data_IF_675231311826
#
_entry.id   IF_675231311826
#
_cell.length_a   1.000
_cell.length_b   1.000
_cell.length_c   1.000
_cell.angle_alpha   90.00
_cell.angle_beta   90.00
_cell.angle_gamma   90.00
#
_symmetry.space_group_name_H-M   'P 1'
#
loop_
_entity.id
_entity.type
_entity.pdbx_description
1 polymer ?
#
# COMPACT_ATOMS: atom_id res chain seq x y z
N UNK A 1 -0.98 -23.81 0.48
CA UNK A 1 -1.21 -22.33 0.29
C UNK A 1 -0.31 -20.98 0.13
N UNK A 2 -1.20 -19.90 -0.22
CA UNK A 2 -0.59 -19.27 -0.95
C UNK A 2 -0.17 -17.88 -0.31
N UNK A 3 1.13 -17.24 -0.33
CA UNK A 3 0.61 -15.29 0.61
C UNK A 3 -0.21 -14.94 -0.01
N UNK A 4 -0.70 -13.75 0.70
CA UNK A 4 -1.56 -12.62 0.00
C UNK A 4 -0.64 -11.75 -1.11
N UNK A 5 -0.64 -11.33 -2.15
CA UNK A 5 -0.04 -10.85 -2.85
C UNK A 5 -0.11 -9.26 -2.62
N UNK A 6 -1.24 -8.91 -1.46
CA UNK A 6 -1.33 -7.95 -0.46
C UNK A 6 -0.28 -7.46 0.49
N UNK A 7 0.28 -8.79 0.50
CA UNK A 7 1.56 -8.85 1.92
C UNK A 7 2.25 -7.77 1.24
N UNK A 8 2.41 -6.47 2.01
CA UNK A 8 3.45 -5.88 1.76
C UNK A 8 4.84 -6.47 2.08
N UNK A 9 5.30 -7.60 2.01
CA UNK A 9 6.44 -7.91 1.93
C UNK A 9 6.83 -9.23 0.66
N UNK A 10 7.66 -8.86 0.38
CA UNK A 10 7.95 -9.99 -1.44
C UNK A 10 8.96 -11.15 -1.01
N UNK A 11 8.31 -12.13 -1.61
CA UNK A 11 9.05 -13.58 -1.29
C UNK A 11 9.26 -13.71 -2.91
N UNK A 12 10.61 -13.63 -3.54
CA UNK A 12 10.68 -13.25 -5.10
C UNK A 12 11.54 -14.69 -5.09
N UNK A 13 11.34 -15.51 -5.84
CA UNK A 13 11.97 -16.25 -6.32
C UNK A 13 12.58 -16.14 -7.74
N UNK A 14 13.53 -15.69 -8.06
CA UNK A 14 13.75 -15.65 -9.54
C UNK A 14 15.24 -15.69 -9.83
N UNK A 15 15.38 -15.86 -11.32
CA UNK A 15 16.89 -15.46 -11.87
C UNK A 15 16.42 -14.10 -12.88
N UNK A 16 17.22 -13.43 -12.43
CA UNK A 16 17.55 -12.19 -12.65
C UNK A 16 18.39 -11.49 -13.99
N UNK A 17 18.14 -11.06 -14.76
CA UNK A 17 19.61 -10.32 -15.63
C UNK A 17 20.31 -9.33 -14.99
N UNK A 18 20.92 -8.67 -15.26
CA UNK A 18 21.83 -7.66 -14.51
C UNK A 18 22.06 -7.42 -13.53
N UNK A 19 22.38 -6.31 -12.78
CA UNK A 19 22.91 -6.08 -11.07
C UNK A 19 21.43 -6.16 -10.60
N UNK A 20 21.40 -6.18 -9.13
CA UNK A 20 20.25 -6.08 -8.65
C UNK A 20 20.11 -5.18 -7.70
N UNK A 21 19.08 -4.61 -7.58
CA UNK A 21 18.59 -3.37 -6.87
C UNK A 21 19.22 -2.95 -5.92
N UNK A 22 20.00 -1.94 -5.02
CA UNK A 22 20.21 -1.91 -3.65
C UNK A 22 19.14 -1.79 -2.72
N UNK A 23 18.05 -1.30 -2.89
CA UNK A 23 17.14 -0.72 -2.34
C UNK A 23 16.57 -1.80 -1.58
N UNK A 24 16.70 -1.21 0.03
CA UNK A 24 15.88 -1.65 0.74
C UNK A 24 14.74 -1.06 1.11
N UNK A 25 13.54 -1.84 1.37
CA UNK A 25 12.28 -1.61 1.93
C UNK A 25 12.31 -1.53 3.14
N UNK A 26 11.74 0.56 3.06
CA UNK A 26 11.30 0.68 5.01
C UNK A 26 10.41 0.78 5.41
N UNK A 27 10.45 0.84 6.30
CA UNK A 27 8.76 1.03 7.32
C UNK A 27 9.42 1.74 8.18
N UNK A 28 8.02 2.25 8.99
CA UNK A 28 8.21 2.95 10.50
C UNK A 28 7.80 1.99 11.37
N UNK A 29 8.38 2.58 12.71
CA UNK A 29 8.07 1.62 13.91
C UNK A 29 6.21 1.54 14.26
N UNK A 30 5.70 2.65 13.63
CA UNK A 30 4.34 2.76 13.71
C UNK A 30 4.06 2.24 12.55
N UNK A 31 4.55 1.64 11.65
CA UNK A 31 3.44 1.25 10.63
C UNK A 31 2.98 -0.74 10.79
N UNK A 32 2.15 -1.25 10.50
CA UNK A 32 1.61 -2.28 10.74
C UNK A 32 1.56 -3.20 9.48
N UNK A 33 2.58 -4.46 9.20
CA UNK A 33 2.92 -5.21 8.50
C UNK A 33 2.07 -6.54 8.32
N UNK A 34 1.17 -6.49 8.13
CA UNK A 34 0.06 -7.39 7.62
C UNK A 34 0.46 -8.54 6.98
N UNK A 35 0.35 -9.30 7.47
CA UNK A 35 0.80 -10.67 6.55
C UNK A 35 -0.32 -11.60 6.70
N UNK A 36 -0.60 -11.96 5.31
CA UNK A 36 -1.48 -12.72 5.24
C UNK A 36 -1.54 -14.14 4.69
N UNK A 37 -1.71 -15.48 4.83
CA UNK A 37 -1.71 -16.93 4.24
C UNK A 37 -3.02 -17.40 3.93
N UNK A 38 -3.67 -17.79 2.82
CA UNK A 38 -4.70 -18.34 2.58
C UNK A 38 -4.30 -19.63 2.28
N UNK A 39 -4.58 -21.10 2.66
CA UNK A 39 -4.47 -22.06 2.74
C UNK A 39 -5.69 -23.35 2.84
N UNK A 40 -5.32 -24.60 3.38
CA UNK A 40 -5.96 -25.42 3.53
C UNK A 40 -6.05 -25.50 5.11
N UNK A 41 -7.56 -25.94 5.73
CA UNK A 41 -7.89 -25.57 7.26
C UNK A 41 -6.61 -26.76 8.06
N UNK A 42 -6.48 -27.78 7.02
CA UNK A 42 -5.59 -29.00 8.10
C UNK A 42 -3.75 -28.29 7.73
N UNK A 43 -3.31 -27.14 6.89
CA UNK A 43 -2.38 -26.80 6.47
C UNK A 43 -0.90 -26.19 7.66
N UNK A 44 -0.35 -27.38 8.29
CA UNK A 44 0.27 -26.71 9.30
C UNK A 44 1.85 -25.55 8.56
N UNK A 45 1.25 -24.66 9.35
CA UNK A 45 1.98 -22.77 9.03
C UNK A 45 3.11 -22.85 10.20
N UNK A 46 4.71 -22.74 9.77
CA UNK A 46 5.76 -22.35 10.67
C UNK A 46 6.66 -20.89 9.64
N UNK A 47 6.10 -19.57 10.46
CA UNK A 47 7.07 -18.49 10.41
C UNK A 47 7.72 -18.04 11.32
N UNK A 48 8.90 -17.40 10.27
CA UNK A 48 9.98 -16.81 11.50
C UNK A 48 10.54 -15.36 11.64
N UNK A 49 10.16 -14.54 12.13
CA UNK A 49 11.00 -13.59 11.73
C UNK A 49 12.76 -13.38 12.12
N UNK A 50 13.25 -13.33 11.06
CA UNK A 50 14.62 -13.06 11.06
C UNK A 50 15.32 -11.96 11.58
N UNK A 51 16.25 -11.31 12.34
CA UNK A 51 17.24 -10.04 12.66
C UNK A 51 18.18 -10.62 11.04
N UNK A 52 18.72 -9.37 10.48
CA UNK A 52 19.38 -9.42 9.56
C UNK A 52 21.06 -8.25 10.00
N UNK A 53 22.36 -8.32 9.87
CA UNK A 53 22.64 -9.48 8.72
C UNK A 53 22.89 -10.77 9.78
N UNK A 54 22.66 -10.98 10.82
CA UNK A 54 23.16 -11.64 11.83
C UNK A 54 22.41 -13.30 11.78
N UNK A 55 21.40 -13.09 11.24
CA UNK A 55 20.72 -14.80 10.92
C UNK A 55 19.97 -14.98 11.96
N UNK A 56 19.85 -14.46 13.12
CA UNK A 56 19.23 -14.81 14.60
C UNK A 56 17.77 -15.04 13.93
N UNK A 57 17.30 -15.83 14.34
CA UNK A 57 15.59 -15.97 14.54
C UNK A 57 15.44 -15.76 15.92
N UNK A 58 14.53 -13.95 15.87
CA UNK A 58 14.07 -13.49 17.11
C UNK A 58 12.81 -14.44 17.68
N UNK A 59 11.53 -14.76 16.35
CA UNK A 59 11.11 -15.25 17.52
C UNK A 59 9.86 -15.79 16.06
N UNK A 60 8.94 -16.79 16.70
CA UNK A 60 8.37 -17.41 15.54
C UNK A 60 7.01 -16.49 15.45
N UNK A 61 6.41 -16.50 14.61
CA UNK A 61 5.33 -15.93 14.47
C UNK A 61 4.34 -16.58 14.58
N UNK A 62 3.21 -16.09 15.45
CA UNK A 62 1.69 -16.68 15.54
C UNK A 62 1.23 -15.86 14.76
N UNK A 63 0.34 -16.68 14.73
CA UNK A 63 -1.23 -16.91 13.28
C UNK A 63 -2.31 -16.78 13.83
N UNK A 64 -3.41 -15.87 14.06
CA UNK A 64 -4.76 -15.78 14.01
C UNK A 64 -5.24 -16.42 12.73
N UNK A 65 -6.07 -17.04 13.29
CA UNK A 65 -7.37 -18.62 12.09
C UNK A 65 -8.36 -17.73 12.04
N UNK A 66 -8.80 -17.37 11.02
CA UNK A 66 -10.27 -17.37 10.90
C UNK A 66 -10.93 -18.33 9.28
N UNK A 67 -11.56 -19.17 10.05
CA UNK A 67 -12.14 -20.00 8.27
C UNK A 67 -12.91 -19.27 7.27
N UNK A 68 -12.59 -19.04 6.15
CA UNK A 68 -12.96 -18.73 5.07
C UNK A 68 -14.43 -19.36 4.72
N UNK A 69 -14.22 -20.59 4.85
CA UNK A 69 -15.19 -21.78 4.53
C UNK A 69 -14.60 -22.93 4.85
N UNK A 70 -15.30 -24.13 5.03
CA UNK A 70 -14.96 -25.69 5.48
C UNK A 70 -13.63 -25.85 4.84
N UNK A 71 -13.02 -25.63 4.25
CA UNK A 71 -11.68 -26.30 3.34
C UNK A 71 -10.74 -25.19 3.20
N UNK A 72 -10.85 -23.82 3.06
CA UNK A 72 -10.14 -22.95 3.32
C UNK A 72 -9.89 -21.78 4.77
N UNK A 73 -8.98 -21.75 5.50
CA UNK A 73 -8.98 -20.80 6.25
C UNK A 73 -7.32 -19.95 6.17
N UNK A 74 -7.67 -18.74 6.62
CA UNK A 74 -7.33 -17.40 6.50
C UNK A 74 -6.47 -17.69 7.74
N UNK A 75 -5.42 -17.72 7.51
CA UNK A 75 -3.84 -17.02 8.86
C UNK A 75 -3.58 -15.91 8.67
N UNK A 76 -3.37 -15.44 9.68
CA UNK A 76 -3.36 -14.18 9.58
C UNK A 76 -2.38 -13.19 10.64
N UNK A 77 -1.93 -12.21 11.05
CA UNK A 77 -0.96 -11.93 12.01
C UNK A 77 -0.81 -10.26 11.18
N UNK A 78 -0.07 -9.37 12.79
CA UNK A 78 0.33 -7.97 11.88
C UNK A 78 1.77 -7.73 12.69
N UNK A 79 2.92 -7.90 12.14
CA UNK A 79 3.97 -7.49 12.55
C UNK A 79 4.54 -6.22 13.04
N UNK A 80 4.97 -5.81 14.04
CA UNK A 80 5.37 -4.83 14.77
C UNK A 80 6.86 -5.15 15.33
N UNK A 81 7.74 -4.28 15.04
CA UNK A 81 9.21 -4.12 15.08
C UNK A 81 9.77 -3.36 15.76
N UNK A 82 10.64 -3.03 16.93
CA UNK A 82 11.69 -2.11 17.06
C UNK A 82 12.72 -2.11 15.53
N UNK A 83 13.22 -0.75 15.56
CA UNK A 83 14.64 0.20 14.80
C UNK A 83 15.15 -1.47 14.40
N UNK A 84 15.83 -1.54 13.24
CA UNK A 84 16.50 -3.19 12.94
C UNK A 84 16.18 -3.66 11.18
N UNK A 85 17.07 -4.46 11.19
CA UNK A 85 16.95 -5.11 9.84
C UNK A 85 16.34 -6.27 9.78
N UNK A 86 15.32 -6.86 9.09
CA UNK A 86 14.74 -8.05 9.12
C UNK A 86 14.18 -8.45 7.87
N UNK A 87 13.94 -10.05 7.96
CA UNK A 87 13.28 -10.81 7.05
C UNK A 87 11.95 -11.44 7.52
N UNK A 88 11.15 -11.75 6.47
CA UNK A 88 10.42 -13.21 6.97
C UNK A 88 10.99 -14.20 6.24
N UNK A 89 10.78 -15.64 7.03
CA UNK A 89 10.89 -16.62 6.57
C UNK A 89 9.80 -18.02 6.72
N UNK A 90 9.04 -18.24 5.84
CA UNK A 90 7.58 -18.67 5.74
C UNK A 90 8.14 -20.16 5.39
N UNK A 91 7.93 -21.75 5.98
CA UNK A 91 7.91 -22.61 5.57
C UNK A 91 7.27 -22.91 4.42
N UNK A 92 8.12 -23.74 3.34
CA UNK A 92 7.17 -24.07 1.86
C UNK A 92 6.94 -23.42 1.16
N UNK A 93 7.06 -21.82 1.79
CA UNK A 93 7.22 -20.55 0.85
C UNK A 93 8.75 -19.87 0.48
N UNK A 94 9.54 -19.40 1.55
CA UNK A 94 10.67 -19.07 1.64
C UNK A 94 10.68 -17.83 2.84
N UNK A 95 12.14 -17.32 2.25
CA UNK A 95 12.41 -16.21 2.90
C UNK A 95 12.08 -14.91 1.97
N UNK A 96 11.79 -13.71 2.84
CA UNK A 96 11.41 -12.35 2.09
C UNK A 96 12.76 -11.25 1.87
N UNK A 97 12.45 -10.47 0.82
CA UNK A 97 13.38 -9.63 0.61
C UNK A 97 14.12 -9.00 2.47
N UNK A 98 15.11 -8.47 2.89
CA UNK A 98 15.32 -7.63 3.87
C UNK A 98 14.66 -6.25 3.75
N UNK A 99 14.09 -6.13 4.70
CA UNK A 99 13.38 -4.95 5.06
C UNK A 99 14.40 -4.13 6.23
N UNK A 100 13.85 -2.98 6.43
CA UNK A 100 14.40 -1.95 7.66
C UNK A 100 13.25 -1.73 8.11
N UNK A 101 13.16 -1.75 9.22
CA UNK A 101 12.21 -0.57 10.49
C UNK A 101 13.47 0.83 10.75
N UNK A 102 12.37 1.84 10.94
CA UNK A 102 13.35 3.04 11.32
C UNK A 102 12.29 3.77 12.30
N UNK A 103 12.76 4.79 13.12
CA UNK A 103 12.23 5.45 13.43
C UNK A 103 13.03 7.04 12.92
N UNK A 104 13.58 6.65 12.49
CA UNK A 104 14.47 8.27 11.95
C UNK A 104 13.46 9.49 11.06
N UNK A 105 13.13 10.62 11.11
CA UNK A 105 12.18 11.21 10.98
C UNK A 105 12.81 11.57 9.41
N UNK A 106 14.52 11.68 9.57
CA UNK A 106 15.09 12.51 8.32
C UNK A 106 14.70 11.17 7.04
N UNK A 107 14.29 9.98 7.09
CA UNK A 107 14.54 9.09 6.45
C UNK A 107 13.18 8.69 6.07
N UNK A 108 12.15 8.83 7.68
CA UNK A 108 10.79 8.73 6.85
C UNK A 108 9.91 9.89 6.55
N UNK A 109 10.63 11.20 5.94
CA UNK A 109 10.04 12.22 5.85
C UNK A 109 10.79 12.51 3.84
N UNK A 110 10.93 11.05 3.27
CA UNK A 110 11.20 11.03 1.98
C UNK A 110 10.54 9.77 1.82
N UNK A 111 9.48 9.29 2.62
CA UNK A 111 8.98 8.04 2.16
C UNK A 111 7.19 8.56 2.23
N UNK A 112 6.60 7.70 1.58
CA UNK A 112 4.85 7.59 1.73
C UNK A 112 3.99 6.47 2.20
N UNK A 113 3.69 6.48 3.04
CA UNK A 113 2.68 5.14 3.90
C UNK A 113 1.65 5.34 2.65
N UNK A 114 1.18 4.02 1.86
CA UNK A 114 0.30 3.65 1.20
C UNK A 114 -0.63 3.03 2.08
N UNK A 115 -1.74 2.79 2.42
CA UNK A 115 -2.78 2.36 3.13
C UNK A 115 -3.88 1.94 2.56
N UNK A 116 -4.30 0.54 2.06
CA UNK A 116 -5.42 -0.31 1.08
C UNK A 116 -6.11 -1.05 1.82
N UNK A 117 -7.45 -1.07 1.24
CA UNK A 117 -8.14 -2.11 1.38
C UNK A 117 -9.58 -1.94 0.53
N UNK A 118 -10.02 -2.94 0.04
CA UNK A 118 -11.36 -3.49 -0.92
C UNK A 118 -12.83 -2.90 0.07
N UNK A 119 -13.32 -2.89 -0.62
CA UNK A 119 -14.56 -2.55 0.44
C UNK A 119 -15.15 -3.62 0.79
N UNK A 120 -15.39 -4.85 0.54
CA UNK A 120 -15.54 -6.22 1.01
C UNK A 120 -14.73 -7.28 0.31
N UNK A 121 -14.94 -8.63 0.60
CA UNK A 121 -14.09 -9.90 0.19
C UNK A 121 -14.57 -10.34 -1.25
N UNK A 122 -15.65 -9.66 -2.06
CA UNK A 122 -16.22 -10.46 -2.96
C UNK A 122 -15.63 -10.45 -4.55
N UNK A 123 -14.50 -9.62 -4.25
CA UNK A 123 -13.88 -9.28 -5.60
C UNK A 123 -12.83 -10.15 -5.85
N UNK A 124 -11.91 -10.57 -4.82
CA UNK A 124 -10.49 -11.44 -4.82
C UNK A 124 -10.68 -12.44 -4.08
N UNK A 125 -10.19 -13.95 -4.37
CA UNK A 125 -9.55 -15.06 -3.28
C UNK A 125 -8.36 -14.86 -2.96
N UNK A 126 -7.58 -14.41 -3.39
CA UNK A 126 -6.10 -14.35 -2.72
C UNK A 126 -5.82 -12.85 -1.76
N UNK A 127 -6.81 -12.37 -1.31
CA UNK A 127 -6.62 -11.22 -0.30
C UNK A 127 -7.59 -11.23 0.72
N UNK A 128 -7.85 -11.46 2.23
CA UNK A 128 -9.06 -10.91 2.60
C UNK A 128 -9.17 -9.96 3.42
N UNK A 129 -9.92 -8.74 3.08
CA UNK A 129 -9.97 -7.36 3.73
C UNK A 129 -10.81 -6.94 4.50
N UNK A 130 -12.04 -8.11 4.67
CA UNK A 130 -12.90 -8.34 6.02
C UNK A 130 -12.83 -9.41 6.68
N UNK A 131 -12.44 -9.11 8.26
CA UNK A 131 -12.47 -10.70 8.54
C UNK A 131 -13.15 -10.27 10.26
N UNK A 132 -13.78 -11.11 10.12
CA UNK A 132 -14.84 -11.45 11.24
C UNK A 132 -16.01 -10.02 11.47
N UNK A 133 -15.74 -9.51 10.27
CA UNK A 133 -17.17 -8.08 10.32
C UNK A 133 -16.16 -6.69 10.36
N UNK A 134 -14.76 -7.01 10.98
CA UNK A 134 -14.03 -5.78 10.50
C UNK A 134 -13.03 -5.76 9.37
N UNK A 135 -12.87 -3.86 8.99
CA UNK A 135 -12.38 -3.92 7.66
C UNK A 135 -10.70 -4.36 8.27
N UNK A 136 -9.99 -4.40 7.71
CA UNK A 136 -8.23 -4.43 7.74
C UNK A 136 -8.08 -3.85 6.59
N UNK A 137 -6.48 -2.65 6.59
CA UNK A 137 -5.99 -2.16 5.66
C UNK A 137 -4.56 -2.19 5.71
N UNK A 138 -3.97 -2.55 4.84
CA UNK A 138 -2.25 -3.03 4.52
C UNK A 138 -1.62 -1.73 4.75
N UNK A 139 -0.87 -2.22 5.10
CA UNK A 139 0.18 -0.48 5.06
C UNK A 139 1.52 -0.76 4.16
N UNK A 140 1.73 0.26 3.20
CA UNK A 140 2.74 -0.44 2.11
C UNK A 140 3.33 1.10 1.97
N UNK A 141 4.85 1.04 2.34
CA UNK A 141 5.71 2.25 2.84
C UNK A 141 6.50 2.32 1.93
N UNK A 142 6.76 3.51 0.96
CA UNK A 142 7.67 3.46 -0.17
C UNK A 142 8.17 4.49 -0.29
N UNK A 143 9.42 4.72 -0.93
CA UNK A 143 10.36 6.13 -1.18
C UNK A 143 9.49 6.76 -2.17
N UNK A 144 9.48 8.30 -2.46
CA UNK A 144 8.92 9.06 -3.22
C UNK A 144 7.75 9.97 -2.69
N UNK A 145 7.05 10.08 -3.40
CA UNK A 145 5.86 11.39 -3.08
C UNK A 145 5.40 12.07 -4.31
N UNK A 146 4.40 13.06 -3.67
CA UNK A 146 3.80 14.09 -4.70
C UNK A 146 4.74 14.65 -5.35
N UNK A 147 4.72 15.31 -6.20
CA UNK A 147 5.59 16.65 -6.67
C UNK A 147 4.73 17.60 -7.23
N UNK A 148 5.40 18.67 -6.58
CA UNK A 148 4.73 20.04 -7.30
C UNK A 148 4.60 20.47 -8.62
N UNK A 149 5.46 19.63 -9.50
CA UNK A 149 6.07 19.53 -10.85
C UNK A 149 4.96 18.18 -11.03
N UNK A 150 4.02 19.03 -12.29
CA UNK A 150 3.43 17.87 -12.83
C UNK A 150 1.87 17.67 -12.14
N UNK A 151 1.40 19.14 -11.41
CA UNK A 151 -0.05 19.05 -11.51
C UNK A 151 -0.61 19.43 -12.56
N UNK A 152 -1.92 18.61 -12.96
CA UNK A 152 -2.55 18.10 -14.33
C UNK A 152 -4.14 18.80 -13.95
N UNK A 153 -4.40 19.91 -14.04
CA UNK A 153 -5.82 20.59 -14.10
C UNK A 153 -6.64 19.99 -15.32
N UNK A 154 -7.78 19.44 -15.11
CA UNK A 154 -9.16 19.06 -15.75
C UNK A 154 -10.26 20.06 -15.47
N UNK A 155 -10.82 20.27 -16.65
CA UNK A 155 -12.13 20.41 -16.45
C UNK A 155 -13.22 20.09 -16.70
N UNK A 156 -14.71 19.27 -16.47
CA UNK A 156 -15.42 18.97 -17.34
C UNK A 156 -16.36 19.75 -17.15
N UNK A 157 -16.51 20.34 -18.60
CA UNK A 157 -18.10 21.86 -18.52
C UNK A 157 -18.17 21.67 -19.94
N UNK A 158 -19.29 22.26 -19.77
CA UNK A 158 -20.43 22.64 -20.74
C UNK A 158 -20.63 23.55 -21.13
N UNK A 159 -20.56 24.45 -21.89
CA UNK A 159 -20.92 25.49 -22.76
C UNK A 159 -21.98 25.55 -23.45
N UNK A 160 -22.14 26.79 -23.45
CA UNK A 160 -23.30 27.36 -24.86
C UNK A 160 -22.26 28.90 -25.04
N UNK A 161 -22.28 28.28 -27.39
CA UNK A 161 -21.94 29.95 -27.42
C UNK A 161 -22.99 30.64 -28.22
N UNK A 162 -23.22 32.04 -28.25
CA UNK A 162 -24.41 32.82 -28.69
C UNK A 162 -24.24 32.78 -30.20
N UNK A 163 -24.23 33.11 -31.39
CA UNK A 163 -25.08 33.71 -32.65
C UNK A 163 -23.18 34.50 -32.58
N UNK A 164 -23.68 35.52 -31.82
CA UNK A 164 -21.89 36.93 -31.61
C UNK A 164 -21.11 35.86 -31.18
N UNK A 165 -21.06 34.41 -30.81
CA UNK A 165 -19.68 34.31 -30.16
C UNK A 165 -19.38 34.54 -28.70
N UNK A 166 -20.28 35.10 -28.15
CA UNK A 166 -20.40 35.21 -26.46
C UNK A 166 -20.41 33.39 -25.71
N UNK A 167 -19.49 33.65 -25.04
CA UNK A 167 -19.64 32.38 -24.26
C UNK A 167 -20.61 32.30 -22.71
N UNK A 168 -21.23 31.02 -22.65
CA UNK A 168 -22.29 31.18 -21.50
C UNK A 168 -21.75 29.91 -20.60
N UNK A 169 -20.89 29.26 -19.41
CA UNK A 169 -20.91 28.53 -18.69
C UNK A 169 -21.98 27.95 -18.16
N UNK A 170 -22.55 26.80 -19.12
CA UNK A 170 -23.63 26.28 -18.39
C UNK A 170 -23.48 25.52 -17.06
N UNK A 171 -22.44 24.67 -17.28
CA UNK A 171 -21.93 23.27 -15.71
C UNK A 171 -20.46 23.30 -16.31
N UNK A 172 -20.20 22.93 -14.72
CA UNK A 172 -18.30 23.18 -14.73
C UNK A 172 -18.05 22.12 -13.52
N UNK A 173 -17.04 21.42 -13.49
CA UNK A 173 -16.55 20.86 -12.23
C UNK A 173 -14.88 20.73 -12.91
N UNK A 174 -14.24 21.15 -11.79
CA UNK A 174 -12.45 20.55 -11.61
C UNK A 174 -12.48 19.67 -10.94
N UNK A 175 -11.53 19.54 -11.82
CA UNK A 175 -10.59 18.49 -11.68
C UNK A 175 -8.69 18.21 -11.21
N UNK A 176 -8.24 18.10 -10.25
CA UNK A 176 -6.85 17.91 -9.98
C UNK A 176 -6.37 16.44 -10.28
N UNK A 177 -5.36 16.47 -10.66
CA UNK A 177 -4.72 15.33 -10.91
C UNK A 177 -3.40 15.29 -10.11
N UNK A 178 -3.03 15.10 -9.51
CA UNK A 178 -1.20 14.51 -8.74
C UNK A 178 -0.40 13.32 -9.34
N UNK A 179 1.02 13.69 -9.98
CA UNK A 179 1.82 12.86 -9.99
C UNK A 179 2.18 11.71 -9.20
N UNK A 180 1.94 10.89 -8.87
CA UNK A 180 2.68 10.24 -7.81
C UNK A 180 4.21 9.50 -8.11
N UNK A 181 5.17 9.73 -7.23
CA UNK A 181 6.56 9.28 -8.00
C UNK A 181 6.94 8.26 -6.83
N UNK A 182 6.85 6.76 -7.25
CA UNK A 182 7.45 5.72 -6.16
C UNK A 182 9.07 5.60 -7.12
N UNK A 183 9.68 5.03 -5.96
CA UNK A 183 11.10 5.36 -6.53
C UNK A 183 11.99 6.85 -6.21
N UNK A 184 12.89 7.12 -5.28
CA UNK A 184 13.95 7.99 -5.15
C UNK A 184 15.26 7.87 -6.31
N UNK A 185 16.46 8.66 -6.23
CA UNK A 185 17.40 8.84 -7.16
C UNK A 185 18.10 6.85 -7.01
N UNK A 186 17.48 6.39 -6.20
CA UNK A 186 18.02 4.89 -6.24
C UNK A 186 16.81 3.87 -6.87
N UNK A 187 15.76 4.17 -7.52
CA UNK A 187 15.02 4.13 -7.66
C UNK A 187 14.47 2.26 -6.94
N UNK A 188 13.59 1.66 -7.32
CA UNK A 188 13.17 0.38 -6.59
C UNK A 188 13.07 -0.73 -8.06
N UNK A 189 13.16 -1.77 -7.04
CA UNK A 189 12.94 -3.27 -7.97
C UNK A 189 11.33 -3.53 -8.88
N UNK A 190 11.31 -3.67 -9.52
CA UNK A 190 10.58 -3.99 -10.59
C UNK A 190 9.17 -4.31 -9.79
N UNK A 191 8.88 -5.34 -8.76
CA UNK A 191 8.07 -5.86 -8.00
C UNK A 191 7.11 -4.91 -7.03
N UNK A 192 7.83 -3.47 -6.84
CA UNK A 192 7.41 -2.51 -6.42
C UNK A 192 6.31 -1.99 -6.92
N UNK A 193 6.56 -1.62 -8.50
CA UNK A 193 5.72 -1.43 -9.22
C UNK A 193 3.93 -2.65 -9.71
N UNK A 194 4.93 -3.59 -9.66
CA UNK A 194 3.69 -4.50 -9.60
C UNK A 194 2.78 -4.68 -8.51
N UNK A 195 3.47 -4.15 -7.44
CA UNK A 195 2.51 -4.05 -5.77
C UNK A 195 1.61 -2.81 -6.05
N UNK A 196 2.27 -1.78 -6.25
CA UNK A 196 1.42 -0.34 -6.54
C UNK A 196 0.15 -0.47 -7.73
N UNK A 197 0.41 -1.08 -8.73
CA UNK A 197 -0.80 -1.44 -9.44
C UNK A 197 -1.68 -2.15 -9.07
N UNK A 198 -1.35 -3.17 -8.53
CA UNK A 198 -1.82 -3.96 -7.69
C UNK A 198 -2.99 -3.43 -6.60
N UNK A 199 -2.24 -2.52 -6.00
CA UNK A 199 -3.17 -1.86 -4.83
C UNK A 199 -3.85 -0.79 -5.27
N UNK A 200 -3.59 0.02 -6.58
CA UNK A 200 -4.43 1.12 -7.45
C UNK A 200 -5.97 0.46 -8.05
N UNK A 201 -6.00 -1.13 -7.69
CA UNK A 201 -7.39 -1.34 -7.85
C UNK A 201 -8.29 -1.82 -6.82
N UNK A 202 -7.58 -1.24 -5.81
CA UNK A 202 -8.52 -1.14 -4.23
C UNK A 202 -9.34 -0.34 -4.50
N UNK A 203 -10.63 -0.53 -3.67
CA UNK A 203 -11.85 0.12 -3.41
C UNK A 203 -11.65 1.76 -2.62
N UNK A 204 -10.39 1.66 -2.00
CA UNK A 204 -9.78 2.39 -0.61
C UNK A 204 -8.21 2.57 -0.88
N UNK A 205 -7.56 3.76 -0.78
CA UNK A 205 -6.71 3.82 -1.60
C UNK A 205 -5.83 4.82 -0.42
N UNK A 206 -4.99 5.28 0.10
CA UNK A 206 -4.88 6.24 0.84
C UNK A 206 -3.06 6.46 1.13
N UNK A 207 -3.13 7.90 0.73
CA UNK A 207 -1.11 8.24 0.60
C UNK A 207 -1.37 9.38 1.64
N UNK A 208 -0.25 8.68 2.80
CA UNK A 208 -0.38 9.48 3.90
C UNK A 208 -1.40 10.05 4.36
N UNK A 209 -2.80 8.71 4.07
CA UNK A 209 -3.85 9.46 4.78
C UNK A 209 -4.87 9.68 3.97
N UNK A 210 -4.47 10.56 2.98
CA UNK A 210 -5.14 11.34 1.86
C UNK A 210 -5.66 10.27 1.32
N UNK A 211 -6.94 10.28 0.76
CA UNK A 211 -7.28 8.92 -0.09
C UNK A 211 -7.02 9.64 -1.72
N UNK A 212 -6.71 8.61 -2.62
CA UNK A 212 -6.70 8.92 -3.73
C UNK A 212 -7.20 7.94 -4.70
N UNK A 213 -7.37 7.55 -5.98
CA UNK A 213 -8.07 6.89 -6.80
C UNK A 213 -7.08 7.58 -8.21
N UNK A 214 -6.78 6.06 -9.25
CA UNK A 214 -6.24 6.35 -10.50
C UNK A 214 -7.53 6.69 -11.37
N UNK A 215 -7.33 8.02 -12.27
CA UNK A 215 -8.28 7.67 -13.60
C UNK A 215 -8.61 6.73 -14.47
N UNK A 216 -9.29 6.49 -14.63
CA UNK A 216 -9.79 5.18 -15.87
C UNK A 216 -8.58 4.32 -15.99
N UNK A 217 -8.28 3.91 -17.18
CA UNK A 217 -6.86 2.61 -17.40
C UNK A 217 -5.34 2.77 -17.20
N UNK A 218 -5.36 4.03 -16.66
CA UNK A 218 -4.42 4.34 -15.99
C UNK A 218 -3.14 3.43 -15.16
N UNK A 219 -1.85 3.64 -15.53
CA UNK A 219 -1.17 2.39 -15.24
C UNK A 219 -0.14 2.96 -14.94
N UNK A 220 0.91 2.35 -13.87
CA UNK A 220 2.65 2.73 -13.72
C UNK A 220 3.38 2.92 -15.17
N UNK A 221 4.20 3.69 -14.84
CA UNK A 221 4.78 3.77 -15.90
C UNK A 221 6.42 4.14 -15.58
N UNK A 222 7.10 3.17 -16.07
CA UNK A 222 8.13 2.77 -15.93
C UNK A 222 9.35 3.29 -16.37
N UNK A 223 10.21 4.31 -15.84
CA UNK A 223 11.35 4.60 -15.93
C UNK A 223 12.79 3.97 -15.88
N UNK A 224 13.59 3.96 -16.36
CA UNK A 224 15.02 3.43 -16.20
C UNK A 224 15.79 4.72 -15.45
N UNK A 225 16.54 4.37 -14.75
CA UNK A 225 18.02 5.15 -14.13
C UNK A 225 18.88 5.11 -14.70
N UNK A 226 19.07 3.64 -14.27
CA UNK A 226 20.49 3.16 -14.54
C UNK A 226 20.63 1.88 -15.76
N UNK A 227 21.01 1.87 -16.82
CA UNK A 227 21.20 0.55 -17.85
C UNK A 227 22.01 -0.50 -17.18
N UNK A 228 21.32 -1.66 -16.88
CA UNK A 228 21.95 -2.90 -16.43
C UNK A 228 21.75 -3.06 -14.96
N UNK A 229 21.30 -2.12 -14.31
CA UNK A 229 20.62 -2.22 -12.85
C UNK A 229 18.95 -2.55 -13.23
N UNK A 230 18.32 -3.44 -11.81
CA UNK A 230 17.23 -3.49 -12.02
C UNK A 230 16.66 -2.64 -10.73
N UNK A 231 16.42 -1.55 -11.40
CA UNK A 231 16.08 -0.30 -10.44
C UNK A 231 15.35 0.68 -10.97
N UNK A 232 14.26 0.77 -10.77
CA UNK A 232 13.24 2.07 -11.74
C UNK A 232 12.46 2.70 -10.76
N UNK A 233 12.23 3.84 -11.45
CA UNK A 233 10.89 4.83 -10.84
C UNK A 233 10.08 4.23 -11.72
N UNK A 234 8.60 4.65 -10.85
CA UNK A 234 7.38 4.49 -11.30
C UNK A 234 6.76 5.84 -10.84
N UNK A 235 5.90 6.26 -12.15
CA UNK A 235 4.82 7.55 -12.17
C UNK A 235 3.66 7.26 -12.58
N UNK A 236 2.37 7.72 -11.61
CA UNK A 236 1.43 7.08 -11.68
C UNK A 236 0.61 8.59 -11.11
N UNK A 237 -0.20 8.62 -12.26
CA UNK A 237 -1.22 9.65 -12.39
C UNK A 237 -2.67 9.57 -11.46
N UNK A 238 -2.92 10.19 -10.26
CA UNK A 238 -4.03 9.93 -9.30
C UNK A 238 -5.29 11.35 -8.76
N UNK A 239 -6.21 11.14 -9.09
CA UNK A 239 -7.01 12.44 -8.60
C UNK A 239 -7.57 12.09 -6.85
N UNK A 240 -6.99 13.30 -5.90
CA UNK A 240 -7.73 13.01 -5.06
C UNK A 240 -9.00 13.04 -4.33
N UNK A 241 -9.20 12.04 -4.01
CA UNK A 241 -11.15 11.88 -3.40
C UNK A 241 -11.57 12.64 -2.13
N UNK A 242 -12.26 13.85 -2.61
CA UNK A 242 -12.58 14.98 -1.48
C UNK A 242 -14.18 14.78 -0.89
N UNK A 243 -15.03 14.78 -2.32
CA UNK A 243 -16.27 14.66 -1.54
C UNK A 243 -17.09 13.30 -1.87
N UNK A 244 -16.11 12.12 -1.30
CA UNK A 244 -16.89 10.61 -1.02
C UNK A 244 -17.46 11.06 0.20
N UNK A 245 -18.92 9.95 0.79
CA UNK A 245 -19.18 10.22 1.32
C UNK A 245 -18.39 10.06 3.11
N UNK A 246 -18.57 11.00 3.35
CA UNK A 246 -17.99 11.12 4.93
C UNK A 246 -18.08 10.17 6.48
N UNK A 247 -18.95 9.28 6.36
CA UNK A 247 -19.49 8.71 6.93
C UNK A 247 -18.33 7.10 6.90
N UNK A 248 -18.47 6.75 5.56
CA UNK A 248 -17.57 5.41 5.08
C UNK A 248 -15.44 6.22 5.30
N UNK A 249 -15.56 7.35 5.19
CA UNK A 249 -13.98 8.19 5.24
C UNK A 249 -13.62 8.55 6.79
N UNK A 250 -14.23 8.45 7.28
CA UNK A 250 -14.36 8.45 8.90
C UNK A 250 -14.19 7.16 9.74
N UNK A 251 -15.01 6.39 8.85
CA UNK A 251 -14.82 4.37 9.11
C UNK A 251 -13.48 3.95 8.74
N UNK A 252 -13.24 4.06 7.89
CA UNK A 252 -11.71 3.35 7.44
C UNK A 252 -10.73 4.75 8.06
N UNK A 253 -10.55 5.86 8.06
CA UNK A 253 -9.63 6.58 9.24
C UNK A 253 -9.06 6.18 10.46
N UNK A 254 -10.60 6.01 11.11
CA UNK A 254 -10.79 4.67 12.26
C UNK A 254 -9.97 3.08 11.99
N UNK A 255 -10.59 2.69 11.49
CA UNK A 255 -9.85 1.00 10.99
C UNK A 255 -8.39 1.27 10.53
N UNK A 256 -7.60 2.34 10.09
CA UNK A 256 -6.38 2.23 9.61
C UNK A 256 -5.81 2.69 10.65
N UNK A 257 -6.43 3.47 11.58
CA UNK A 257 -5.77 3.62 12.59
C UNK A 257 -5.56 2.65 13.89
N UNK A 258 -6.17 1.47 13.73
CA UNK A 258 -6.64 0.29 14.81
C UNK A 258 -5.13 -0.56 15.36
N UNK A 259 -4.99 -0.58 16.21
CA UNK A 259 -3.84 -1.40 16.20
C UNK A 259 -4.11 -2.75 17.20
N UNK A 260 -4.74 -2.32 17.93
CA UNK A 260 -5.93 -3.55 18.25
C UNK A 260 -7.25 -2.86 19.11
N UNK A 261 -8.22 -3.89 19.18
CA UNK A 261 -9.52 -3.36 19.98
C UNK A 261 -9.82 -2.36 20.90
N UNK A 262 -8.74 -1.86 21.78
CA UNK A 262 -8.86 -0.56 22.27
C UNK A 262 -7.72 0.75 21.94
N UNK A 263 -6.85 -0.33 21.17
CA UNK A 263 -5.85 0.99 20.76
C UNK A 263 -5.67 1.53 19.50
N UNK A 264 -5.21 2.52 19.75
CA UNK A 264 -5.35 3.60 17.77
C UNK A 264 -4.00 4.14 18.04
N UNK A 265 -3.53 4.43 16.25
CA UNK A 265 -2.13 5.04 16.18
C UNK A 265 -2.41 6.58 16.55
N UNK A 266 -1.34 7.14 16.82
CA UNK A 266 -1.49 8.62 17.05
C UNK A 266 -1.68 9.37 15.09
N UNK A 267 -2.59 10.66 15.26
CA UNK A 267 -2.86 11.20 14.31
C UNK A 267 -1.84 12.31 13.89
N UNK A 268 -0.78 12.37 12.69
CA UNK A 268 -0.26 14.09 11.92
C UNK A 268 -1.58 14.85 11.96
N UNK A 269 -2.14 15.37 13.19
CA UNK A 269 -2.38 16.62 13.64
C UNK A 269 -2.88 17.48 12.35
N UNK A 270 -4.22 17.01 11.43
CA UNK A 270 -5.05 18.26 11.06
C UNK A 270 -6.07 17.27 10.26
N UNK A 271 -6.17 16.14 10.17
CA UNK A 271 -7.83 15.75 9.79
C UNK A 271 -8.64 15.05 11.07
N UNK A 272 -9.10 16.04 11.49
CA UNK A 272 -10.01 16.06 12.97
C UNK A 272 -11.54 16.85 12.70
N UNK A 273 -12.04 16.98 11.50
CA UNK A 273 -13.49 16.89 11.26
C UNK A 273 -14.31 15.58 11.40
N UNK A 274 -14.33 15.85 13.05
CA UNK A 274 -15.54 14.91 14.12
C UNK A 274 -16.76 15.81 13.55
N UNK A 275 -17.38 15.67 12.24
CA UNK A 275 -18.90 16.21 11.97
C UNK A 275 -19.73 15.31 12.80
N UNK A 276 -20.41 15.94 13.57
CA UNK A 276 -21.37 15.40 14.79
C UNK A 276 -22.68 15.04 13.87
#
# INVERSE_FOLDING_TARGET
MIVSPFTPLFFIKRKADGIDSEYIQTFATTDQILLQLIGGRNDTVVAQIISEPDGAVLHQIQFNQWDINDTVTLRFTTISLSTGYYSVNIMGVGRSEVFRVTDDPLILDKTTLIQYSMRNNRQRQDAVFFIDGMQYFFDFRVPGGFKDSNWTFGVESEQFVTPQADISQLFGLESTQKRFTLGGSMGVPVWFGEMLNRILICSHVYFDGIKYSRKEANVPELTVQLEGVNSFVFNQTLQQSTNLDPVIEQRNHAAMRRVDDTNYRATSSTINRLIY
#
